data_IF_814986298870
#
_entry.id   IF_814986298870
#
_cell.length_a   1.000
_cell.length_b   1.000
_cell.length_c   1.000
_cell.angle_alpha   90.00
_cell.angle_beta   90.00
_cell.angle_gamma   90.00
#
_symmetry.space_group_name_H-M   'P 1'
#
loop_
_entity.id
_entity.type
_entity.pdbx_description
1 polymer ?
#
# COMPACT_ATOMS: atom_id res chain seq x y z
N UNK A 1 23.64 8.30 17.65
CA UNK A 1 24.49 8.27 16.31
C UNK A 1 23.24 7.63 15.45
N UNK A 2 22.93 8.45 14.78
CA UNK A 2 21.99 7.68 13.63
C UNK A 2 22.42 6.99 12.46
N UNK A 3 22.60 5.43 12.70
CA UNK A 3 23.10 4.92 11.85
C UNK A 3 22.41 5.32 9.89
N UNK A 4 23.74 5.43 9.29
CA UNK A 4 23.30 5.04 7.78
C UNK A 4 21.96 4.96 7.07
N UNK A 5 21.20 5.49 6.69
CA UNK A 5 20.03 5.81 6.26
C UNK A 5 20.23 4.05 5.17
N UNK A 6 19.84 3.26 6.31
CA UNK A 6 19.85 1.94 5.41
C UNK A 6 18.60 1.36 5.38
N UNK A 7 17.92 1.00 3.46
CA UNK A 7 17.23 0.73 3.17
C UNK A 7 16.83 -0.96 3.43
N UNK A 8 15.73 -1.04 4.53
CA UNK A 8 15.19 -1.85 5.33
C UNK A 8 14.21 -2.42 4.41
N UNK A 9 13.55 -2.31 3.31
CA UNK A 9 12.99 -3.22 2.50
C UNK A 9 12.52 -1.62 1.47
N UNK A 10 12.30 -2.23 0.17
CA UNK A 10 11.05 -1.77 -0.93
C UNK A 10 10.34 -2.73 -1.59
N UNK A 11 9.10 -2.15 -1.85
CA UNK A 11 7.55 -2.71 -2.39
C UNK A 11 7.02 -1.52 -3.20
N UNK A 12 7.25 -2.30 -4.75
CA UNK A 12 5.82 -1.56 -5.48
C UNK A 12 4.70 -2.21 -5.07
N UNK A 13 3.76 -1.53 -4.55
CA UNK A 13 2.03 -1.40 -4.35
C UNK A 13 1.26 -1.04 -5.42
N UNK A 14 0.23 -1.58 -5.85
CA UNK A 14 -0.19 -1.12 -7.37
C UNK A 14 0.71 -2.01 -8.73
N UNK A 15 0.23 -1.26 -9.67
CA UNK A 15 -0.48 -2.14 -11.06
C UNK A 15 0.29 -1.49 -12.49
N UNK A 16 -0.19 -2.06 -13.21
CA UNK A 16 0.33 -1.05 -14.73
C UNK A 16 -0.33 0.22 -14.83
N UNK A 17 -1.60 -0.04 -14.16
CA UNK A 17 -2.66 1.71 -14.39
C UNK A 17 -1.88 2.65 -13.08
N UNK A 18 -2.20 3.89 -13.54
CA UNK A 18 -1.98 5.22 -12.32
C UNK A 18 -3.11 5.06 -11.36
N UNK A 19 -2.13 5.05 -10.07
CA UNK A 19 -2.80 4.68 -8.81
C UNK A 19 -1.83 6.02 -7.90
N UNK A 20 -2.57 6.66 -7.03
CA UNK A 20 -1.62 7.62 -5.88
C UNK A 20 -1.80 7.20 -4.53
N UNK A 21 -1.00 6.84 -3.92
CA UNK A 21 -0.61 6.43 -2.59
C UNK A 21 -0.62 8.45 -1.70
N UNK A 22 -1.64 8.20 -1.11
CA UNK A 22 -1.87 9.52 -0.20
C UNK A 22 -1.73 9.60 1.03
N UNK A 23 -1.60 9.04 1.77
CA UNK A 23 -0.64 8.49 3.27
C UNK A 23 -0.11 6.90 3.54
N UNK A 24 0.81 7.32 4.46
CA UNK A 24 1.20 5.95 4.76
C UNK A 24 1.23 6.52 6.87
N UNK A 25 0.96 5.09 7.66
CA UNK A 25 1.09 5.46 8.49
C UNK A 25 1.43 3.90 9.60
N UNK A 26 2.43 4.57 10.85
CA UNK A 26 2.88 3.44 11.39
C UNK A 26 1.54 2.50 12.55
N UNK A 27 1.32 1.99 12.30
CA UNK A 27 0.36 1.00 13.48
C UNK A 27 0.89 0.63 14.63
N UNK A 28 0.02 0.31 15.81
CA UNK A 28 0.48 0.01 16.95
C UNK A 28 1.62 -1.04 17.46
N UNK A 29 1.24 -2.05 16.04
CA UNK A 29 1.35 -3.33 16.14
C UNK A 29 2.86 -3.45 15.44
N UNK A 30 3.42 -2.42 15.10
CA UNK A 30 4.64 -1.88 14.49
C UNK A 30 4.36 -2.08 13.20
N UNK A 31 3.66 -2.54 12.33
CA UNK A 31 3.60 -2.52 10.73
C UNK A 31 3.00 -1.06 10.18
N UNK A 32 2.28 -1.34 9.32
CA UNK A 32 2.05 0.00 8.39
C UNK A 32 0.79 -0.19 7.86
N UNK A 33 -0.32 0.70 7.72
CA UNK A 33 -1.42 1.31 7.17
C UNK A 33 -0.83 2.26 5.70
N UNK A 34 -1.92 1.72 4.54
CA UNK A 34 -1.60 2.75 3.26
C UNK A 34 -2.91 3.24 3.00
N UNK A 35 -2.93 4.01 2.22
CA UNK A 35 -4.57 4.62 2.03
C UNK A 35 -3.74 5.30 0.82
N UNK A 36 -4.81 4.71 -0.55
CA UNK A 36 -4.61 5.40 -2.06
C UNK A 36 -5.84 5.32 -2.64
N UNK A 37 -6.05 5.69 -3.84
CA UNK A 37 -7.03 5.42 -4.60
C UNK A 37 -6.58 5.20 -6.52
N UNK A 38 -7.48 4.24 -6.86
CA UNK A 38 -6.50 3.93 -8.05
C UNK A 38 -7.63 3.57 -9.36
N UNK A 39 -7.33 3.74 -10.61
CA UNK A 39 -8.28 3.54 -11.46
C UNK A 39 -8.60 2.51 -11.85
N UNK A 40 -8.05 1.39 -11.65
CA UNK A 40 -8.53 -0.25 -11.57
C UNK A 40 -8.87 -0.92 -10.30
N UNK A 41 -8.81 -2.01 -10.91
CA UNK A 41 -9.00 -3.45 -9.86
C UNK A 41 -8.62 -3.94 -9.35
N UNK A 42 -7.18 -3.23 -9.36
CA UNK A 42 -5.69 -3.49 -9.46
C UNK A 42 -5.70 -3.65 -7.12
N UNK A 43 -6.18 -4.69 -6.98
CA UNK A 43 -5.59 -5.43 -5.77
C UNK A 43 -5.38 -6.90 -6.17
N UNK A 44 -4.33 -7.54 -5.48
CA UNK A 44 -4.39 -8.99 -6.37
C UNK A 44 -5.22 -9.66 -5.44
N UNK A 45 -6.22 -9.53 -4.44
CA UNK A 45 -7.32 -10.13 -4.08
C UNK A 45 -8.67 -9.12 -4.35
N UNK A 46 -8.82 -8.06 -4.88
CA UNK A 46 -9.92 -7.47 -5.34
C UNK A 46 -10.77 -8.35 -6.01
N UNK A 47 -11.43 -9.13 -5.79
CA UNK A 47 -12.01 -10.07 -6.30
C UNK A 47 -13.63 -9.14 -7.15
N UNK A 48 -13.66 -8.19 -6.24
CA UNK A 48 -14.71 -7.32 -7.32
C UNK A 48 -14.18 -6.42 -8.09
N UNK A 49 -15.05 -6.48 -9.34
CA UNK A 49 -14.45 -5.14 -10.17
C UNK A 49 -14.31 -3.83 -9.67
N UNK A 50 -14.34 -2.96 -10.18
CA UNK A 50 -14.18 -1.30 -9.88
C UNK A 50 -15.49 -0.57 -10.11
N UNK A 51 -16.55 -0.31 -9.15
CA UNK A 51 -17.84 0.03 -9.16
C UNK A 51 -17.81 1.75 -9.87
N UNK A 52 -17.22 2.43 -10.93
CA UNK A 52 -16.67 3.53 -11.07
C UNK A 52 -15.25 3.88 -11.63
N UNK A 53 -14.58 5.06 -11.72
CA UNK A 53 -13.44 5.94 -12.43
C UNK A 53 -12.52 5.76 -11.26
N UNK A 54 -12.55 5.78 -10.16
CA UNK A 54 -11.65 5.59 -9.37
C UNK A 54 -11.76 5.28 -7.91
N UNK A 55 -11.47 3.88 -7.06
CA UNK A 55 -11.43 3.32 -6.30
C UNK A 55 -10.68 3.80 -5.26
N UNK A 56 -10.64 3.90 -3.99
CA UNK A 56 -10.06 3.85 -3.25
C UNK A 56 -9.41 2.27 -2.01
N UNK A 57 -8.57 1.70 -1.71
CA UNK A 57 -8.34 0.92 -1.39
C UNK A 57 -7.16 1.70 0.13
N UNK A 58 -7.34 0.37 0.75
CA UNK A 58 -6.53 0.77 2.08
C UNK A 58 -5.71 -0.68 2.52
N UNK A 59 -4.26 -0.82 2.81
CA UNK A 59 -3.62 -1.60 2.72
C UNK A 59 -2.90 -2.60 3.65
N UNK A 60 -3.11 -2.90 5.00
CA UNK A 60 -1.85 -3.37 5.96
C UNK A 60 -0.81 -4.08 5.86
N UNK A 61 0.18 -3.78 6.65
CA UNK A 61 1.99 -4.55 6.20
C UNK A 61 1.59 -4.48 7.07
N UNK A 62 2.75 -5.63 7.84
CA UNK A 62 3.76 -5.79 8.90
C UNK A 62 4.73 -5.29 8.93
N UNK A 63 5.72 -5.18 9.82
CA UNK A 63 7.16 -4.44 10.23
C UNK A 63 7.65 -5.06 9.11
N UNK A 64 8.03 -6.22 8.21
CA UNK A 64 8.71 -6.34 7.23
C UNK A 64 8.58 -5.98 5.78
N UNK A 65 6.93 -5.17 5.77
CA UNK A 65 6.33 -4.74 4.36
C UNK A 65 5.41 -6.08 3.75
N UNK A 66 5.32 -7.41 4.54
CA UNK A 66 4.21 -7.93 3.85
C UNK A 66 2.78 -8.03 4.01
N UNK A 67 1.91 -8.45 3.28
CA UNK A 67 0.06 -8.49 3.84
C UNK A 67 0.39 -8.91 4.55
N UNK A 68 -0.70 -8.93 5.78
CA UNK A 68 -1.28 -9.85 6.68
C UNK A 68 -2.35 -10.00 6.28
#
# INVERSE_FOLDING_TARGET
MNLPGILEWQKKLGGERLGYLYSINLTRDGGYILGGSSYSSFFRDKKDLCRGEDDYWIIKLNAAGNEG
#
